data_IF_582663478095
#
_entry.id   IF_582663478095
#
_cell.length_a   1.000
_cell.length_b   1.000
_cell.length_c   1.000
_cell.angle_alpha   90.00
_cell.angle_beta   90.00
_cell.angle_gamma   90.00
#
_symmetry.space_group_name_H-M   'P 1'
#
loop_
_entity.id
_entity.type
_entity.pdbx_description
1 polymer ?
2 non-polymer ?
3 water ?
#
# COMPACT_ATOMS: atom_id res chain seq x y z
N UNK A 1 4.77 -5.61 -15.10
CA UNK A 1 3.94 -6.11 -13.98
C UNK A 1 4.87 -6.66 -12.93
N UNK A 2 4.53 -6.48 -11.66
CA UNK A 2 5.27 -7.14 -10.59
C UNK A 2 4.55 -8.43 -10.14
N UNK A 3 5.33 -9.46 -9.84
CA UNK A 3 4.79 -10.70 -9.32
C UNK A 3 5.37 -11.03 -7.94
N UNK A 4 4.65 -11.85 -7.18
CA UNK A 4 5.19 -12.45 -5.95
C UNK A 4 4.57 -13.82 -5.79
N UNK A 5 5.33 -14.76 -5.25
CA UNK A 5 4.82 -16.11 -4.99
C UNK A 5 5.15 -16.51 -3.56
N UNK A 6 4.12 -16.67 -2.72
CA UNK A 6 4.32 -16.91 -1.29
C UNK A 6 5.02 -18.28 -1.06
N UNK A 7 4.85 -19.18 -2.01
CA UNK A 7 5.46 -20.48 -1.95
C UNK A 7 6.96 -20.35 -2.00
N UNK A 8 7.60 -20.53 -0.86
CA UNK A 8 9.05 -20.48 -0.86
C UNK A 8 9.52 -19.05 -0.83
N UNK A 9 8.74 -18.20 -0.16
CA UNK A 9 9.10 -16.81 0.05
C UNK A 9 9.74 -16.67 1.40
N UNK A 10 11.01 -16.36 1.39
CA UNK A 10 11.70 -15.99 2.61
C UNK A 10 11.70 -14.48 2.63
N UNK A 11 12.36 -13.90 3.64
CA UNK A 11 12.41 -12.43 3.71
C UNK A 11 13.13 -11.73 2.59
N UNK A 12 14.08 -12.40 1.97
CA UNK A 12 14.86 -11.81 0.88
C UNK A 12 13.97 -11.57 -0.32
N UNK A 13 13.16 -12.55 -0.70
CA UNK A 13 12.41 -12.49 -1.96
C UNK A 13 11.26 -11.53 -1.85
N UNK A 14 10.69 -11.43 -0.66
CA UNK A 14 9.73 -10.38 -0.37
C UNK A 14 10.35 -9.00 -0.59
N UNK A 15 11.41 -8.71 0.16
CA UNK A 15 12.16 -7.48 -0.06
C UNK A 15 12.43 -7.19 -1.52
N UNK A 16 12.86 -8.21 -2.24
CA UNK A 16 13.02 -8.07 -3.67
C UNK A 16 11.75 -7.75 -4.45
N UNK A 17 10.63 -8.39 -4.12
CA UNK A 17 9.36 -8.03 -4.73
C UNK A 17 9.06 -6.58 -4.37
N UNK A 18 9.23 -6.22 -3.10
CA UNK A 18 8.90 -4.85 -2.70
C UNK A 18 9.78 -3.79 -3.38
N UNK A 19 11.03 -4.14 -3.66
CA UNK A 19 11.90 -3.23 -4.42
C UNK A 19 11.41 -3.04 -5.85
N UNK A 20 11.03 -4.13 -6.51
CA UNK A 20 10.36 -4.10 -7.80
C UNK A 20 9.15 -3.18 -7.85
N UNK A 21 8.25 -3.39 -6.90
CA UNK A 21 7.03 -2.60 -6.80
C UNK A 21 7.37 -1.13 -6.75
N UNK A 22 8.21 -0.75 -5.79
CA UNK A 22 8.76 0.59 -5.73
C UNK A 22 9.28 1.01 -7.12
N UNK A 23 9.97 0.10 -7.81
CA UNK A 23 10.66 0.47 -9.03
C UNK A 23 9.77 0.61 -10.23
N UNK A 24 8.54 0.09 -10.14
CA UNK A 24 7.64 0.10 -11.30
C UNK A 24 6.87 1.39 -11.36
N UNK A 25 6.91 2.13 -10.27
CA UNK A 25 6.20 3.38 -10.20
C UNK A 25 7.05 4.41 -10.94
N UNK A 26 6.41 5.32 -11.67
CA UNK A 26 7.21 6.38 -12.29
C UNK A 26 7.31 7.63 -11.44
N UNK A 27 8.41 8.33 -11.63
CA UNK A 27 8.66 9.62 -10.99
C UNK A 27 9.65 10.35 -11.91
N UNK A 28 9.64 11.67 -11.87
CA UNK A 28 10.53 12.45 -12.70
C UNK A 28 11.67 12.91 -11.83
N UNK A 29 11.32 13.58 -10.76
CA UNK A 29 12.31 14.09 -9.82
C UNK A 29 12.43 13.21 -8.58
N UNK A 30 13.48 13.51 -7.81
CA UNK A 30 13.60 13.01 -6.47
C UNK A 30 13.68 14.23 -5.60
N UNK A 31 12.86 14.26 -4.56
CA UNK A 31 12.89 15.35 -3.60
C UNK A 31 13.60 14.83 -2.37
N UNK A 32 14.74 15.46 -2.09
CA UNK A 32 15.63 15.09 -1.00
C UNK A 32 16.05 13.64 -1.10
N UNK A 33 16.19 13.19 -2.34
CA UNK A 33 16.64 11.85 -2.72
C UNK A 33 15.59 10.72 -2.70
N UNK A 34 14.39 11.06 -2.25
CA UNK A 34 13.20 10.20 -2.35
C UNK A 34 12.47 10.50 -3.67
N UNK A 35 12.08 9.45 -4.43
CA UNK A 35 11.18 9.57 -5.58
C UNK A 35 9.89 10.35 -5.35
N UNK A 36 9.66 11.34 -6.22
CA UNK A 36 8.42 12.11 -6.21
C UNK A 36 7.47 11.48 -7.25
N UNK A 37 6.33 10.97 -6.79
CA UNK A 37 5.42 10.24 -7.67
C UNK A 37 4.72 11.26 -8.59
N UNK A 38 4.57 10.88 -9.86
CA UNK A 38 3.97 11.79 -10.84
C UNK A 38 2.63 12.35 -10.34
N UNK A 39 2.27 13.60 -10.73
CA UNK A 39 0.99 14.15 -10.26
C UNK A 39 -0.25 13.54 -10.95
N UNK A 40 -0.08 13.09 -12.20
CA UNK A 40 -1.04 12.16 -12.75
C UNK A 40 -0.59 11.52 -14.05
N UNK A 41 -1.24 10.41 -14.35
CA UNK A 41 -0.96 9.63 -15.54
C UNK A 41 -2.30 9.37 -16.18
N UNK A 42 -2.29 9.13 -17.48
CA UNK A 42 -3.52 8.91 -18.22
C UNK A 42 -3.37 7.67 -19.08
N UNK A 43 -4.47 6.92 -19.18
CA UNK A 43 -4.47 5.69 -19.92
C UNK A 43 -4.45 4.51 -18.99
N UNK A 44 -4.19 3.34 -19.57
CA UNK A 44 -4.00 2.14 -18.77
C UNK A 44 -2.68 2.23 -18.04
N UNK A 45 -1.83 3.16 -18.51
CA UNK A 45 -0.50 3.36 -17.94
C UNK A 45 -0.52 4.03 -16.56
N UNK A 46 -1.70 4.40 -16.11
CA UNK A 46 -1.86 4.83 -14.75
C UNK A 46 -1.94 3.62 -13.81
N UNK A 47 -1.98 2.41 -14.36
CA UNK A 47 -2.27 1.26 -13.52
C UNK A 47 -1.18 0.19 -13.57
N UNK A 48 -0.71 -0.18 -12.38
CA UNK A 48 0.27 -1.25 -12.22
C UNK A 48 -0.45 -2.53 -11.79
N UNK A 49 -0.09 -3.63 -12.44
CA UNK A 49 -0.73 -4.91 -12.20
C UNK A 49 0.18 -5.81 -11.38
N UNK A 50 -0.23 -6.12 -10.16
CA UNK A 50 0.49 -7.11 -9.33
C UNK A 50 -0.11 -8.49 -9.48
N UNK A 51 0.71 -9.46 -9.84
CA UNK A 51 0.32 -10.85 -9.79
C UNK A 51 0.79 -11.48 -8.49
N UNK A 52 -0.16 -11.92 -7.66
CA UNK A 52 0.14 -12.52 -6.36
C UNK A 52 -0.30 -13.98 -6.31
N UNK A 53 0.63 -14.88 -6.02
CA UNK A 53 0.31 -16.30 -5.95
C UNK A 53 0.37 -16.78 -4.49
N UNK A 54 -0.64 -17.53 -4.03
CA UNK A 54 -0.58 -18.13 -2.68
C UNK A 54 0.22 -19.43 -2.67
N UNK A 55 0.23 -20.14 -1.55
CA UNK A 55 1.10 -21.31 -1.45
C UNK A 55 0.68 -22.42 -2.38
N UNK A 56 -0.62 -22.62 -2.59
CA UNK A 56 -1.09 -23.65 -3.54
C UNK A 56 -0.96 -23.18 -4.97
N UNK A 57 -0.61 -21.92 -5.13
CA UNK A 57 -0.28 -21.43 -6.46
C UNK A 57 -1.47 -20.80 -7.15
N UNK A 58 -2.49 -20.43 -6.39
CA UNK A 58 -3.62 -19.68 -6.92
C UNK A 58 -3.26 -18.21 -7.01
N UNK A 59 -3.77 -17.55 -8.02
CA UNK A 59 -3.37 -16.18 -8.23
C UNK A 59 -4.53 -15.20 -8.38
N UNK A 60 -4.37 -14.04 -7.74
CA UNK A 60 -5.11 -12.82 -8.05
C UNK A 60 -4.20 -11.76 -8.74
N UNK A 61 -4.71 -11.06 -9.74
CA UNK A 61 -4.06 -9.83 -10.20
C UNK A 61 -4.66 -8.61 -9.52
N UNK A 62 -3.83 -7.83 -8.80
CA UNK A 62 -4.26 -6.56 -8.17
C UNK A 62 -3.83 -5.35 -9.02
N UNK A 63 -4.63 -4.29 -9.02
CA UNK A 63 -4.36 -3.11 -9.83
C UNK A 63 -4.09 -1.92 -8.92
N UNK A 64 -2.94 -1.28 -9.16
CA UNK A 64 -2.46 -0.24 -8.29
C UNK A 64 -2.34 1.02 -9.14
N UNK A 65 -2.92 2.10 -8.65
CA UNK A 65 -2.69 3.42 -9.25
C UNK A 65 -1.27 3.87 -8.93
N UNK A 66 -0.49 4.08 -9.99
CA UNK A 66 0.93 4.41 -9.82
C UNK A 66 1.17 5.83 -9.34
N UNK A 67 0.14 6.64 -9.21
CA UNK A 67 0.36 8.04 -8.82
C UNK A 67 0.34 8.20 -7.32
N UNK A 68 -0.34 7.27 -6.64
CA UNK A 68 -0.51 7.31 -5.17
C UNK A 68 -0.42 5.94 -4.46
N UNK A 69 -0.13 4.91 -5.25
CA UNK A 69 -0.03 3.53 -4.81
C UNK A 69 -1.38 2.99 -4.26
N UNK A 70 -2.50 3.43 -4.81
CA UNK A 70 -3.79 3.03 -4.24
C UNK A 70 -4.31 1.82 -4.95
N UNK A 71 -4.61 0.78 -4.15
CA UNK A 71 -5.24 -0.47 -4.64
C UNK A 71 -6.67 -0.15 -5.13
N UNK A 72 -6.98 -0.53 -6.38
CA UNK A 72 -8.25 -0.12 -7.03
C UNK A 72 -9.27 -1.23 -6.96
N UNK A 73 -8.86 -2.41 -7.43
CA UNK A 73 -9.57 -3.63 -7.16
C UNK A 73 -8.70 -4.70 -7.73
N UNK A 74 -9.28 -5.88 -8.04
CA UNK A 74 -8.51 -7.04 -8.50
C UNK A 74 -9.40 -7.95 -9.30
N UNK A 75 -8.80 -9.02 -9.80
CA UNK A 75 -9.42 -10.01 -10.66
C UNK A 75 -9.17 -11.39 -10.05
N UNK A 76 -10.22 -12.18 -9.90
CA UNK A 76 -10.09 -13.57 -9.48
C UNK A 76 -10.67 -14.40 -10.61
N UNK A 77 -9.82 -15.21 -11.23
CA UNK A 77 -9.99 -15.68 -12.61
C UNK A 77 -10.89 -14.87 -13.53
N UNK A 78 -12.20 -15.03 -13.49
CA UNK A 78 -13.03 -14.34 -14.46
C UNK A 78 -13.84 -13.17 -13.96
N UNK A 79 -13.78 -12.92 -12.67
CA UNK A 79 -14.57 -11.86 -12.08
C UNK A 79 -13.61 -10.77 -11.67
N UNK A 80 -14.01 -9.51 -11.79
CA UNK A 80 -13.23 -8.45 -11.23
C UNK A 80 -14.03 -7.81 -10.12
N UNK A 81 -13.34 -7.35 -9.09
CA UNK A 81 -13.99 -6.58 -8.04
C UNK A 81 -13.23 -5.29 -7.92
N UNK A 82 -13.98 -4.19 -7.78
CA UNK A 82 -13.42 -2.84 -7.63
C UNK A 82 -14.07 -2.25 -6.41
N UNK A 83 -13.46 -1.23 -5.84
CA UNK A 83 -14.04 -0.53 -4.70
C UNK A 83 -15.19 0.34 -5.13
N UNK A 84 -16.04 0.74 -4.19
CA UNK A 84 -17.15 1.59 -4.58
C UNK A 84 -16.73 3.03 -4.37
N UNK A 85 -16.00 3.53 -5.36
CA UNK A 85 -15.49 4.90 -5.33
C UNK A 85 -15.02 5.26 -6.74
N UNK A 86 -15.13 6.56 -7.09
CA UNK A 86 -15.06 7.06 -8.47
C UNK A 86 -13.76 6.67 -9.22
N UNK A 87 -12.63 6.88 -8.55
CA UNK A 87 -11.31 6.51 -9.09
C UNK A 87 -11.28 5.05 -9.50
N UNK A 88 -11.99 4.24 -8.70
CA UNK A 88 -12.04 2.80 -8.88
C UNK A 88 -12.93 2.45 -10.05
N UNK A 89 -14.03 3.20 -10.19
CA UNK A 89 -14.85 3.11 -11.39
C UNK A 89 -14.13 3.60 -12.67
N UNK A 90 -13.31 4.65 -12.59
CA UNK A 90 -12.50 5.05 -13.75
C UNK A 90 -11.52 3.96 -14.12
N UNK A 91 -10.84 3.41 -13.11
CA UNK A 91 -9.86 2.34 -13.33
C UNK A 91 -10.44 1.18 -14.11
N UNK A 92 -11.64 0.77 -13.70
CA UNK A 92 -12.40 -0.28 -14.36
C UNK A 92 -12.50 -0.12 -15.86
N UNK A 93 -12.24 1.10 -16.35
CA UNK A 93 -12.29 1.40 -17.77
C UNK A 93 -11.06 0.89 -18.50
N UNK A 94 -9.97 0.78 -17.79
CA UNK A 94 -8.71 0.41 -18.41
C UNK A 94 -8.20 -0.97 -18.02
N UNK A 95 -8.60 -1.48 -16.85
CA UNK A 95 -8.13 -2.81 -16.42
C UNK A 95 -9.20 -3.92 -16.34
N UNK A 96 -8.73 -5.16 -16.47
CA UNK A 96 -9.56 -6.38 -16.41
C UNK A 96 -10.78 -6.30 -17.32
N UNK A 97 -10.57 -5.90 -18.57
CA UNK A 97 -11.69 -5.65 -19.49
C UNK A 97 -12.26 -6.96 -20.03
N UNK A 98 -11.50 -8.03 -19.82
CA UNK A 98 -11.77 -9.37 -20.31
C UNK A 98 -12.46 -10.30 -19.30
N UNK A 99 -12.60 -9.83 -18.05
CA UNK A 99 -13.34 -10.56 -17.03
C UNK A 99 -14.80 -10.67 -17.46
N UNK A 100 -15.43 -11.76 -17.05
CA UNK A 100 -16.78 -12.13 -17.49
C UNK A 100 -17.84 -11.62 -16.55
N UNK A 101 -17.49 -10.66 -15.68
CA UNK A 101 -18.39 -10.24 -14.63
C UNK A 101 -17.59 -9.23 -13.86
N UNK A 102 -18.23 -8.17 -13.40
CA UNK A 102 -17.57 -7.12 -12.68
C UNK A 102 -18.44 -6.79 -11.49
N UNK A 103 -17.89 -6.98 -10.29
CA UNK A 103 -18.62 -6.74 -9.05
C UNK A 103 -18.05 -5.52 -8.34
N UNK A 104 -18.93 -4.70 -7.80
CA UNK A 104 -18.50 -3.54 -7.05
C UNK A 104 -18.70 -3.86 -5.58
N UNK A 105 -17.62 -3.76 -4.81
CA UNK A 105 -17.71 -4.08 -3.41
C UNK A 105 -18.60 -3.06 -2.74
N UNK A 106 -19.23 -3.43 -1.63
CA UNK A 106 -20.16 -2.48 -1.04
C UNK A 106 -19.47 -1.29 -0.38
N UNK A 107 -18.15 -1.22 -0.44
CA UNK A 107 -17.45 -0.16 0.28
C UNK A 107 -16.38 0.46 -0.60
N UNK A 108 -15.93 1.63 -0.17
CA UNK A 108 -14.78 2.26 -0.76
C UNK A 108 -13.54 1.60 -0.17
N UNK A 109 -12.38 2.00 -0.67
CA UNK A 109 -11.16 1.31 -0.32
C UNK A 109 -10.33 2.03 0.71
N UNK A 110 -10.94 2.90 1.48
CA UNK A 110 -10.17 3.55 2.51
C UNK A 110 -10.33 2.81 3.81
N UNK A 111 -9.44 3.10 4.76
CA UNK A 111 -9.29 2.26 5.93
C UNK A 111 -10.52 2.29 6.78
N UNK A 112 -11.06 3.48 6.97
CA UNK A 112 -12.17 3.65 7.91
C UNK A 112 -13.40 2.81 7.51
N UNK A 113 -13.65 2.73 6.21
CA UNK A 113 -14.77 1.94 5.71
C UNK A 113 -14.48 0.45 5.74
N UNK A 114 -13.28 0.08 5.33
CA UNK A 114 -12.82 -1.30 5.40
C UNK A 114 -12.77 -1.90 6.83
N UNK A 115 -12.50 -1.09 7.85
CA UNK A 115 -12.49 -1.60 9.22
C UNK A 115 -13.90 -1.78 9.73
N UNK A 116 -14.72 -0.74 9.55
CA UNK A 116 -16.16 -0.82 9.76
C UNK A 116 -16.74 -2.08 9.13
N UNK A 117 -16.47 -2.28 7.84
CA UNK A 117 -16.93 -3.47 7.13
C UNK A 117 -16.43 -4.77 7.74
N UNK A 118 -15.22 -4.75 8.31
CA UNK A 118 -14.61 -5.99 8.74
C UNK A 118 -14.89 -6.27 10.22
N UNK A 119 -15.29 -5.24 10.95
CA UNK A 119 -15.49 -5.45 12.37
C UNK A 119 -14.26 -5.31 13.24
N UNK A 120 -13.06 -5.38 12.69
CA UNK A 120 -11.85 -5.13 13.49
C UNK A 120 -11.12 -3.87 13.04
N UNK A 121 -10.62 -3.06 13.98
CA UNK A 121 -9.68 -2.01 13.57
C UNK A 121 -8.35 -2.63 13.17
N UNK A 122 -7.54 -1.89 12.41
CA UNK A 122 -6.31 -2.42 11.81
C UNK A 122 -5.36 -3.01 12.85
N UNK A 123 -5.41 -2.42 14.04
CA UNK A 123 -4.55 -2.77 15.16
C UNK A 123 -4.75 -4.19 15.63
N UNK A 124 -5.89 -4.76 15.29
CA UNK A 124 -6.23 -6.08 15.74
C UNK A 124 -6.37 -7.08 14.61
N UNK A 125 -5.70 -6.81 13.50
CA UNK A 125 -5.59 -7.78 12.42
C UNK A 125 -4.10 -8.10 12.19
N UNK A 126 -3.71 -9.34 12.48
CA UNK A 126 -2.37 -9.84 12.17
C UNK A 126 -2.01 -9.65 10.75
N UNK A 127 -0.79 -9.16 10.54
CA UNK A 127 -0.24 -9.13 9.20
C UNK A 127 1.05 -9.93 9.21
N UNK A 128 1.43 -10.38 8.02
CA UNK A 128 2.63 -11.16 7.82
C UNK A 128 2.50 -11.72 6.42
N UNK A 129 3.42 -12.58 6.02
CA UNK A 129 3.30 -13.32 4.77
C UNK A 129 2.36 -14.51 4.86
N UNK A 130 2.16 -15.07 6.07
CA UNK A 130 1.10 -16.09 6.15
C UNK A 130 -0.27 -15.47 5.98
N UNK A 131 -0.50 -14.32 6.59
CA UNK A 131 -1.74 -13.57 6.41
C UNK A 131 -1.99 -13.25 4.95
N UNK A 132 -0.96 -12.79 4.24
CA UNK A 132 -1.12 -12.39 2.85
C UNK A 132 -1.60 -13.56 2.02
N UNK A 133 -1.14 -14.75 2.38
CA UNK A 133 -1.47 -15.97 1.67
C UNK A 133 -2.94 -16.32 1.92
N UNK A 134 -3.33 -16.20 3.17
CA UNK A 134 -4.71 -16.27 3.60
C UNK A 134 -5.53 -15.27 2.80
N UNK A 135 -5.12 -14.01 2.87
CA UNK A 135 -5.80 -12.93 2.17
C UNK A 135 -6.02 -13.24 0.70
N UNK A 136 -4.99 -13.72 0.02
CA UNK A 136 -5.13 -14.05 -1.39
C UNK A 136 -6.23 -15.10 -1.57
N UNK A 137 -6.32 -16.04 -0.64
CA UNK A 137 -7.20 -17.20 -0.77
C UNK A 137 -8.67 -16.84 -0.54
N UNK A 138 -8.91 -16.03 0.48
CA UNK A 138 -10.17 -15.37 0.69
C UNK A 138 -10.64 -14.68 -0.59
N UNK A 139 -9.76 -13.88 -1.20
CA UNK A 139 -10.16 -13.03 -2.31
C UNK A 139 -10.57 -13.85 -3.51
N UNK A 140 -10.15 -15.10 -3.55
CA UNK A 140 -10.39 -15.92 -4.71
C UNK A 140 -11.86 -16.30 -4.84
N UNK A 141 -12.60 -16.24 -3.74
CA UNK A 141 -14.03 -16.45 -3.81
C UNK A 141 -14.78 -15.44 -2.94
N UNK A 142 -15.78 -14.83 -3.56
CA UNK A 142 -16.45 -13.64 -3.05
C UNK A 142 -17.14 -13.80 -1.67
N UNK A 143 -16.74 -12.95 -0.72
CA UNK A 143 -17.44 -12.75 0.55
C UNK A 143 -17.04 -11.36 1.02
N UNK A 144 -18.00 -10.44 1.03
CA UNK A 144 -17.65 -9.05 1.15
C UNK A 144 -17.10 -8.69 2.53
N UNK A 145 -17.41 -9.48 3.55
CA UNK A 145 -16.87 -9.21 4.89
C UNK A 145 -15.49 -9.83 4.97
N UNK A 146 -15.34 -11.03 4.46
CA UNK A 146 -14.05 -11.68 4.47
C UNK A 146 -13.04 -10.85 3.64
N UNK A 147 -13.49 -10.26 2.53
CA UNK A 147 -12.63 -9.43 1.69
C UNK A 147 -12.18 -8.12 2.37
N UNK A 148 -13.03 -7.51 3.18
CA UNK A 148 -12.65 -6.29 3.86
C UNK A 148 -11.43 -6.58 4.74
N UNK A 149 -11.47 -7.74 5.39
CA UNK A 149 -10.36 -8.15 6.22
C UNK A 149 -9.09 -8.49 5.46
N UNK A 150 -9.20 -9.24 4.38
CA UNK A 150 -8.06 -9.56 3.54
C UNK A 150 -7.52 -8.34 2.81
N UNK A 151 -8.37 -7.40 2.47
CA UNK A 151 -7.92 -6.26 1.70
C UNK A 151 -7.08 -5.41 2.62
N UNK A 152 -7.52 -5.31 3.88
CA UNK A 152 -6.74 -4.61 4.92
C UNK A 152 -5.33 -5.21 5.13
N UNK A 153 -5.20 -6.51 5.02
CA UNK A 153 -3.92 -7.18 5.10
C UNK A 153 -3.14 -6.93 3.80
N UNK A 154 -3.88 -6.96 2.69
CA UNK A 154 -3.29 -6.86 1.36
C UNK A 154 -2.66 -5.49 1.11
N UNK A 155 -3.38 -4.42 1.46
CA UNK A 155 -2.89 -3.05 1.30
C UNK A 155 -1.60 -2.87 2.10
N UNK A 156 -1.68 -3.19 3.39
CA UNK A 156 -0.55 -3.08 4.33
C UNK A 156 0.71 -3.86 3.98
N UNK A 157 0.59 -5.03 3.38
CA UNK A 157 1.77 -5.81 3.09
C UNK A 157 2.36 -5.56 1.69
N UNK A 158 1.64 -4.82 0.84
CA UNK A 158 2.20 -4.41 -0.44
C UNK A 158 2.45 -2.90 -0.51
N UNK A 159 1.38 -2.13 -0.40
CA UNK A 159 1.45 -0.71 -0.70
C UNK A 159 2.16 0.04 0.40
N UNK A 160 1.82 -0.24 1.64
CA UNK A 160 2.46 0.38 2.80
C UNK A 160 3.91 -0.04 3.02
N UNK A 161 4.25 -1.25 2.60
CA UNK A 161 5.63 -1.71 2.69
C UNK A 161 6.47 -1.06 1.57
N UNK A 162 5.86 -0.76 0.44
CA UNK A 162 6.49 0.06 -0.61
C UNK A 162 6.81 1.48 -0.11
N UNK A 163 5.84 2.07 0.58
CA UNK A 163 5.94 3.45 0.98
C UNK A 163 6.94 3.66 2.08
N UNK A 164 7.02 2.70 2.99
CA UNK A 164 7.92 2.85 4.12
C UNK A 164 8.80 1.62 4.31
N UNK A 165 10.12 1.82 4.31
CA UNK A 165 11.04 0.71 4.57
C UNK A 165 10.87 0.03 5.94
N UNK A 166 10.43 0.77 6.96
CA UNK A 166 10.12 0.21 8.28
C UNK A 166 9.08 -0.89 8.16
N UNK A 167 7.96 -0.56 7.53
CA UNK A 167 6.87 -1.52 7.36
C UNK A 167 7.30 -2.73 6.54
N UNK A 168 8.16 -2.54 5.54
CA UNK A 168 8.65 -3.66 4.76
C UNK A 168 9.52 -4.54 5.65
N UNK A 169 10.10 -3.95 6.67
CA UNK A 169 10.90 -4.67 7.62
C UNK A 169 10.10 -5.43 8.66
N UNK A 170 9.05 -4.81 9.19
CA UNK A 170 8.05 -5.52 9.97
C UNK A 170 7.55 -6.81 9.30
N UNK A 171 7.28 -6.77 8.01
CA UNK A 171 6.66 -7.90 7.35
C UNK A 171 7.70 -8.98 7.16
N UNK A 172 8.96 -8.58 7.11
CA UNK A 172 10.02 -9.57 6.96
C UNK A 172 10.21 -10.36 8.24
N UNK A 173 10.15 -9.65 9.36
CA UNK A 173 9.99 -10.19 10.71
C UNK A 173 8.80 -11.13 10.90
N UNK A 174 7.86 -11.10 9.96
CA UNK A 174 6.62 -11.86 10.07
C UNK A 174 6.48 -12.76 8.87
N UNK A 175 7.60 -13.20 8.30
CA UNK A 175 7.57 -14.09 7.15
C UNK A 175 7.02 -15.48 7.48
N UNK A 176 7.12 -15.86 8.75
CA UNK A 176 6.65 -17.19 9.18
C UNK A 176 5.72 -17.15 10.38
N UNK A 177 5.35 -15.96 10.85
CA UNK A 177 4.35 -15.88 11.91
C UNK A 177 3.76 -14.49 11.81
N UNK A 178 2.42 -14.36 11.90
CA UNK A 178 1.78 -13.05 11.78
C UNK A 178 1.75 -12.39 13.12
N UNK A 179 1.38 -11.12 13.12
CA UNK A 179 1.37 -10.32 14.35
C UNK A 179 0.78 -8.98 14.03
N UNK A 180 0.05 -8.41 14.98
CA UNK A 180 -0.72 -7.21 14.69
C UNK A 180 0.33 -6.13 14.44
N UNK A 181 -0.02 -5.08 13.62
CA UNK A 181 0.92 -4.01 13.33
C UNK A 181 1.14 -3.18 14.58
N UNK A 182 2.36 -2.63 14.71
CA UNK A 182 2.68 -1.72 15.80
C UNK A 182 2.02 -0.34 15.65
N UNK A 183 1.82 0.35 16.76
CA UNK A 183 1.39 1.74 16.74
C UNK A 183 2.26 2.51 15.75
N UNK A 184 3.56 2.25 15.79
CA UNK A 184 4.50 2.91 14.92
C UNK A 184 4.05 2.75 13.49
N UNK A 185 3.59 1.56 13.11
CA UNK A 185 3.21 1.41 11.72
C UNK A 185 1.81 1.93 11.41
N UNK A 186 0.89 1.91 12.37
CA UNK A 186 -0.43 2.52 12.12
C UNK A 186 -0.19 4.03 11.90
N UNK A 187 0.79 4.57 12.63
CA UNK A 187 1.13 6.00 12.59
C UNK A 187 1.79 6.42 11.27
N UNK A 188 2.72 5.60 10.82
CA UNK A 188 3.37 5.80 9.56
C UNK A 188 2.35 5.75 8.43
N UNK A 189 1.48 4.75 8.44
CA UNK A 189 0.41 4.59 7.44
C UNK A 189 -0.43 5.82 7.32
N UNK A 190 -0.79 6.40 8.45
CA UNK A 190 -1.70 7.53 8.44
C UNK A 190 -1.02 8.83 7.98
N UNK A 191 0.27 8.97 8.30
CA UNK A 191 1.04 10.20 8.05
C UNK A 191 1.72 10.36 6.70
N UNK A 192 1.58 9.38 5.80
CA UNK A 192 2.24 9.43 4.50
C UNK A 192 1.97 10.71 3.75
N UNK A 193 0.73 11.14 3.87
CA UNK A 193 0.27 12.32 3.15
C UNK A 193 0.86 13.57 3.81
N UNK A 194 0.72 13.67 5.13
CA UNK A 194 1.34 14.76 5.87
C UNK A 194 2.83 14.86 5.62
N UNK A 195 3.54 13.75 5.82
CA UNK A 195 4.98 13.70 5.57
C UNK A 195 5.36 14.15 4.17
N UNK A 196 4.70 13.57 3.18
CA UNK A 196 4.93 13.84 1.77
C UNK A 196 4.87 15.33 1.45
N UNK A 197 3.88 16.00 2.03
CA UNK A 197 3.66 17.42 1.78
C UNK A 197 4.81 18.25 2.38
N UNK A 198 5.16 17.96 3.64
CA UNK A 198 6.15 18.74 4.36
C UNK A 198 7.55 18.58 3.81
N UNK A 199 7.92 17.37 3.38
CA UNK A 199 9.20 17.13 2.71
C UNK A 199 9.33 17.96 1.42
N UNK A 200 8.22 18.20 0.73
CA UNK A 200 8.21 19.00 -0.48
C UNK A 200 8.22 20.49 -0.16
N UNK A 201 7.47 20.86 0.86
CA UNK A 201 7.39 22.24 1.31
C UNK A 201 8.69 22.73 1.92
N UNK A 202 9.63 21.82 2.14
CA UNK A 202 10.91 22.14 2.79
C UNK A 202 12.03 22.53 1.79
N UNK A 203 11.91 22.11 0.53
CA UNK A 203 12.68 22.72 -0.56
C UNK A 203 12.39 24.22 -0.62
N UNK A 204 13.41 25.03 -0.35
CA UNK A 204 13.19 26.46 -0.20
C UNK A 204 12.69 26.85 1.20
N UNK A 205 12.80 25.94 2.17
CA UNK A 205 12.72 26.37 3.56
C UNK A 205 13.82 25.75 4.38
N UNK A 206 14.84 25.28 3.67
CA UNK A 206 16.09 24.84 4.28
C UNK A 206 16.02 23.44 4.88
N UNK A 207 15.18 22.56 4.30
CA UNK A 207 14.88 21.26 4.88
C UNK A 207 14.02 21.33 6.12
N UNK A 208 13.47 22.50 6.42
CA UNK A 208 12.61 22.65 7.60
C UNK A 208 11.12 22.54 7.23
N UNK A 209 10.36 21.87 8.11
CA UNK A 209 8.95 21.60 7.92
C UNK A 209 8.21 22.87 8.34
N UNK A 210 7.24 23.30 7.54
CA UNK A 210 6.36 24.41 7.88
C UNK A 210 5.53 24.02 9.10
N UNK A 211 5.05 22.77 9.12
CA UNK A 211 4.41 22.21 10.30
C UNK A 211 5.05 20.87 10.61
N UNK A 212 5.34 20.62 11.89
CA UNK A 212 6.00 19.40 12.36
C UNK A 212 5.03 18.24 12.44
N UNK A 213 5.41 17.13 11.81
CA UNK A 213 4.58 15.95 11.73
C UNK A 213 4.85 15.11 12.96
N UNK A 214 3.88 15.03 13.85
CA UNK A 214 4.03 14.20 15.03
C UNK A 214 3.62 12.72 14.78
N UNK A 215 4.57 11.82 14.98
CA UNK A 215 4.35 10.38 14.87
C UNK A 215 4.34 9.79 16.27
N UNK A 216 3.57 8.72 16.48
CA UNK A 216 3.69 7.99 17.73
C UNK A 216 4.92 7.16 17.57
N UNK A 217 5.02 6.57 16.38
CA UNK A 217 6.14 5.76 15.96
C UNK A 217 6.98 5.26 17.14
N UNK A 218 8.28 5.17 16.93
CA UNK A 218 9.14 4.57 17.93
C UNK A 218 9.81 5.68 18.72
N UNK A 219 8.96 6.42 19.41
CA UNK A 219 9.35 7.03 20.66
C UNK A 219 8.22 6.66 21.60
N UNK A 220 7.69 5.46 21.41
CA UNK A 220 6.68 4.90 22.30
C UNK A 220 5.33 5.59 22.24
N UNK A 221 5.39 6.92 22.28
CA UNK A 221 4.29 7.81 21.87
C UNK A 221 4.94 9.17 21.57
N UNK A 222 4.28 9.94 20.72
CA UNK A 222 4.55 11.37 20.62
C UNK A 222 5.98 11.70 20.19
N UNK A 223 6.37 11.32 18.99
CA UNK A 223 7.56 11.87 18.31
C UNK A 223 7.12 13.08 17.49
N UNK A 224 8.07 13.94 17.12
CA UNK A 224 7.74 15.08 16.27
C UNK A 224 8.79 15.30 15.19
N UNK A 225 8.42 15.14 13.92
CA UNK A 225 9.34 15.36 12.80
C UNK A 225 9.30 16.81 12.28
N UNK A 226 10.45 17.48 12.31
CA UNK A 226 10.45 18.92 12.12
C UNK A 226 11.36 19.39 10.99
N UNK A 227 12.22 18.52 10.50
CA UNK A 227 13.09 18.88 9.39
C UNK A 227 13.56 17.60 8.73
N UNK A 228 14.27 17.69 7.62
CA UNK A 228 14.44 16.52 6.77
C UNK A 228 15.64 15.67 7.11
N UNK A 229 16.28 15.97 8.23
CA UNK A 229 17.44 15.18 8.61
C UNK A 229 16.98 13.98 9.41
N UNK A 230 15.83 14.11 10.04
CA UNK A 230 15.16 12.99 10.68
C UNK A 230 15.28 11.70 9.89
N UNK A 231 15.36 10.61 10.64
CA UNK A 231 15.57 9.29 10.05
C UNK A 231 14.36 8.80 9.26
N UNK A 232 13.17 9.26 9.64
CA UNK A 232 11.96 8.86 8.92
C UNK A 232 12.02 9.43 7.53
N UNK A 233 12.74 10.55 7.40
CA UNK A 233 13.04 11.12 6.08
C UNK A 233 14.30 10.52 5.44
N UNK A 234 15.40 10.51 6.18
CA UNK A 234 16.67 10.03 5.61
C UNK A 234 16.65 8.55 5.26
N UNK A 235 15.89 7.76 6.02
CA UNK A 235 16.00 6.31 5.96
C UNK A 235 14.69 5.53 5.92
N UNK A 236 13.56 6.18 6.18
CA UNK A 236 12.30 5.43 6.28
C UNK A 236 11.40 5.53 5.04
N UNK A 237 10.79 6.70 4.87
CA UNK A 237 9.91 7.00 3.72
C UNK A 237 10.63 6.81 2.37
N UNK A 238 9.95 6.16 1.41
CA UNK A 238 10.57 5.60 0.20
C UNK A 238 9.98 6.15 -1.09
N UNK A 239 8.79 6.72 -0.95
CA UNK A 239 7.98 7.16 -2.08
C UNK A 239 7.23 8.38 -1.58
N UNK A 240 7.24 9.45 -2.37
CA UNK A 240 6.55 10.68 -1.98
C UNK A 240 5.28 10.84 -2.80
N UNK A 241 4.21 11.27 -2.14
CA UNK A 241 2.98 11.60 -2.82
C UNK A 241 3.03 13.07 -3.27
N UNK A 242 2.77 13.29 -4.56
CA UNK A 242 2.83 14.61 -5.18
C UNK A 242 1.80 15.55 -4.60
N UNK A 243 2.16 16.82 -4.42
CA UNK A 243 1.32 17.72 -3.65
C UNK A 243 0.08 18.11 -4.42
N UNK A 244 0.14 17.91 -5.74
CA UNK A 244 -1.05 18.05 -6.59
C UNK A 244 -2.16 17.05 -6.23
N UNK A 245 -1.79 15.94 -5.58
CA UNK A 245 -2.74 14.92 -5.15
C UNK A 245 -3.03 14.98 -3.65
N UNK A 246 -2.55 16.01 -2.98
CA UNK A 246 -2.80 16.09 -1.55
C UNK A 246 -3.87 17.15 -1.35
#
# INVERSE_FOLDING_TARGET
DVSFRLSGADPRSYGMFIKDLRNALPFREKVYNIPLLLPSVSGAGRYLLMHLFNRDGKTITVAVDVTNVYIMGYLADTTSYFFNEPAAELASQYVFRDARRKITLPYSGDYERLQIAAGKPREKIPIGLPALDSAISTLLHYDSTAAAGALLVLIQTTAEAARFKYIEQQIQERAYRDEVPSLATISLENSWSGLSKQIQLAQGNNGIFRTPIVLVDNKGNRVQITNVTSKVVTSNIQLLLNTRNIAEGDNGDVSTTHGFSSY
#
